data_IF_022902520817
#
_entry.id   IF_022902520817
#
_cell.length_a   1.000
_cell.length_b   1.000
_cell.length_c   1.000
_cell.angle_alpha   90.00
_cell.angle_beta   90.00
_cell.angle_gamma   90.00
#
_symmetry.space_group_name_H-M   'P 1'
#
loop_
_entity.id
_entity.type
_entity.pdbx_description
1 polymer ?
#
# COMPACT_ATOMS: atom_id res chain seq x y z
N UNK A 1 -94.98 -6.04 -13.71
CA UNK A 1 -94.90 -6.60 -12.71
C UNK A 1 -93.92 -7.85 -13.23
N UNK A 2 -92.83 -8.45 -12.38
CA UNK A 2 -91.81 -9.71 -11.74
C UNK A 2 -92.27 -10.27 -13.45
N UNK A 3 -90.91 -10.60 -13.80
CA UNK A 3 -90.47 -11.80 -14.18
C UNK A 3 -89.31 -12.15 -15.28
N UNK A 4 -87.70 -12.24 -14.98
CA UNK A 4 -86.75 -12.73 -15.42
C UNK A 4 -86.47 -13.03 -17.29
N UNK A 5 -85.33 -13.09 -17.08
CA UNK A 5 -84.66 -13.79 -18.31
C UNK A 5 -84.39 -13.89 -19.74
N UNK A 6 -83.72 -13.53 -20.55
CA UNK A 6 -83.59 -13.99 -21.65
C UNK A 6 -82.56 -12.98 -22.51
N UNK A 7 -81.04 -13.58 -22.58
CA UNK A 7 -80.27 -13.53 -23.59
C UNK A 7 -79.60 -12.12 -24.44
N UNK A 8 -78.56 -12.18 -24.49
CA UNK A 8 -77.74 -11.41 -25.15
C UNK A 8 -77.29 -10.39 -25.80
N UNK A 9 -76.55 -9.58 -25.84
CA UNK A 9 -75.01 -9.33 -26.59
C UNK A 9 -74.18 -8.48 -25.82
N UNK A 10 -73.10 -8.50 -26.57
CA UNK A 10 -71.96 -7.44 -26.35
C UNK A 10 -71.19 -7.00 -24.97
N UNK A 11 -70.29 -7.98 -24.92
CA UNK A 11 -68.62 -6.74 -24.72
C UNK A 11 -67.96 -7.87 -24.09
N UNK A 12 -67.55 -9.20 -24.77
CA UNK A 12 -65.98 -9.62 -24.23
C UNK A 12 -65.06 -8.69 -24.53
N UNK A 13 -64.62 -7.89 -23.45
CA UNK A 13 -63.61 -6.86 -23.26
C UNK A 13 -62.95 -7.08 -21.93
N UNK A 14 -62.74 -8.26 -21.57
CA UNK A 14 -62.04 -8.28 -20.16
C UNK A 14 -62.02 -10.06 -20.43
N UNK A 15 -61.18 -10.52 -21.02
CA UNK A 15 -60.31 -11.91 -21.15
C UNK A 15 -59.81 -12.35 -22.09
N UNK A 16 -59.30 -11.63 -22.92
CA UNK A 16 -58.24 -11.63 -23.50
C UNK A 16 -56.62 -10.94 -23.55
N UNK A 17 -56.91 -10.91 -22.30
CA UNK A 17 -54.93 -9.48 -21.99
C UNK A 17 -54.77 -10.46 -21.05
N UNK A 18 -54.49 -11.80 -20.91
CA UNK A 18 -53.66 -12.69 -19.94
C UNK A 18 -53.21 -13.58 -20.94
N UNK A 19 -51.83 -14.09 -21.29
CA UNK A 19 -51.43 -15.14 -21.86
C UNK A 19 -51.19 -14.43 -23.26
N UNK A 20 -50.40 -13.73 -23.44
CA UNK A 20 -49.05 -13.60 -24.70
C UNK A 20 -48.21 -12.44 -24.16
N UNK A 21 -47.22 -12.91 -22.81
CA UNK A 21 -46.28 -12.20 -22.78
C UNK A 21 -45.16 -13.63 -22.50
N UNK A 22 -44.86 -13.80 -24.11
CA UNK A 22 -43.58 -15.01 -23.89
C UNK A 22 -42.44 -13.91 -23.09
N UNK A 23 -41.73 -14.37 -22.41
CA UNK A 23 -40.33 -13.94 -21.66
C UNK A 23 -39.64 -14.48 -22.77
N UNK A 24 -39.29 -13.96 -23.75
CA UNK A 24 -38.06 -13.51 -24.61
C UNK A 24 -36.79 -12.87 -23.18
N UNK A 25 -36.09 -13.91 -23.01
CA UNK A 25 -34.68 -13.08 -22.80
C UNK A 25 -33.95 -12.50 -23.55
N UNK A 26 -34.18 -10.86 -23.60
CA UNK A 26 -33.81 -10.10 -24.18
C UNK A 26 -31.79 -10.43 -23.46
N UNK A 27 -31.03 -11.25 -24.12
CA UNK A 27 -30.19 -11.36 -23.83
C UNK A 27 -29.41 -9.99 -24.71
N UNK A 28 -29.16 -9.16 -23.59
CA UNK A 28 -27.93 -8.14 -24.20
C UNK A 28 -26.70 -8.65 -23.89
N UNK A 29 -26.79 -9.25 -25.24
CA UNK A 29 -24.75 -9.45 -25.73
C UNK A 29 -24.23 -8.36 -25.46
N UNK A 30 -23.62 -8.00 -23.72
CA UNK A 30 -22.82 -7.05 -24.04
C UNK A 30 -21.43 -8.22 -24.60
N UNK A 31 -21.14 -7.18 -25.91
CA UNK A 31 -19.96 -7.45 -26.54
C UNK A 31 -19.04 -7.15 -25.74
N UNK A 32 -19.25 -7.58 -24.88
CA UNK A 32 -17.30 -7.22 -24.40
C UNK A 32 -16.43 -7.46 -25.75
N UNK A 33 -15.92 -6.04 -26.11
CA UNK A 33 -14.78 -5.97 -26.74
C UNK A 33 -13.52 -7.07 -25.78
N UNK A 34 -13.66 -7.76 -25.97
CA UNK A 34 -12.00 -8.76 -25.68
C UNK A 34 -11.34 -8.04 -26.82
N UNK A 35 -10.10 -6.99 -26.35
CA UNK A 35 -9.20 -6.55 -26.56
C UNK A 35 -8.59 -7.72 -27.10
N UNK A 36 -7.40 -8.35 -27.98
CA UNK A 36 -7.28 -9.13 -28.51
C UNK A 36 -5.87 -8.76 -28.01
N UNK A 37 -5.48 -8.99 -26.30
CA UNK A 37 -4.46 -8.79 -25.43
C UNK A 37 -3.05 -9.78 -26.16
N UNK A 38 -2.32 -9.33 -26.65
CA UNK A 38 -1.37 -10.00 -27.73
C UNK A 38 -1.23 -11.32 -26.48
N UNK A 39 -1.75 -12.01 -26.47
CA UNK A 39 -1.01 -13.68 -25.87
C UNK A 39 0.31 -13.60 -25.99
N UNK A 40 1.16 -12.64 -24.80
CA UNK A 40 2.38 -12.95 -24.78
C UNK A 40 2.50 -14.13 -24.22
N UNK A 41 3.43 -15.08 -25.19
CA UNK A 41 4.14 -16.50 -24.80
C UNK A 41 4.85 -16.46 -24.09
N UNK A 42 5.40 -15.20 -22.86
CA UNK A 42 6.36 -15.14 -21.90
C UNK A 42 5.97 -15.91 -20.73
N UNK A 43 6.77 -16.85 -20.25
CA UNK A 43 6.85 -17.33 -18.79
C UNK A 43 7.49 -16.45 -18.29
N UNK A 44 6.77 -16.28 -17.34
CA UNK A 44 7.62 -15.71 -15.80
C UNK A 44 8.35 -16.12 -15.20
N UNK A 45 9.47 -15.48 -15.32
CA UNK A 45 10.73 -16.13 -14.34
C UNK A 45 11.10 -14.74 -13.30
N UNK A 46 10.91 -16.23 -11.97
CA UNK A 46 10.72 -15.29 -10.61
C UNK A 46 12.05 -14.81 -10.03
N UNK A 47 13.24 -15.47 -10.84
CA UNK A 47 14.38 -15.20 -10.04
C UNK A 47 14.73 -14.00 -11.11
N UNK A 48 14.81 -13.86 -12.09
CA UNK A 48 14.75 -13.20 -12.51
C UNK A 48 14.73 -11.45 -12.53
N UNK A 49 13.35 -11.33 -11.87
CA UNK A 49 12.78 -10.07 -11.47
C UNK A 49 12.81 -10.07 -9.98
N UNK A 50 14.08 -10.78 -9.27
CA UNK A 50 13.79 -10.80 -7.67
C UNK A 50 15.87 -10.51 -7.75
N UNK A 51 15.51 -9.40 -6.69
CA UNK A 51 16.89 -8.94 -5.97
C UNK A 51 16.83 -9.57 -4.41
N UNK A 52 17.98 -9.97 -4.34
CA UNK A 52 17.78 -10.46 -2.66
C UNK A 52 19.43 -10.17 -2.20
N UNK A 53 19.36 -9.42 -1.46
CA UNK A 53 20.75 -9.19 -0.75
C UNK A 53 20.71 -9.22 0.57
N UNK A 54 21.86 -9.67 1.29
CA UNK A 54 22.24 -9.78 2.31
C UNK A 54 23.53 -9.90 3.05
N UNK A 55 23.86 -8.89 3.53
CA UNK A 55 25.30 -8.27 4.10
C UNK A 55 24.98 -7.78 5.45
N UNK A 56 26.22 -7.75 5.80
CA UNK A 56 26.52 -6.68 7.69
C UNK A 56 26.30 -4.89 7.02
N UNK A 57 26.59 -4.46 5.58
CA UNK A 57 25.69 -3.06 5.36
C UNK A 57 26.07 -3.22 3.95
N UNK A 58 24.62 -3.04 3.50
CA UNK A 58 24.12 -3.07 1.56
C UNK A 58 24.33 -1.22 1.19
N UNK A 59 25.21 -1.24 0.71
CA UNK A 59 25.06 0.39 -0.14
C UNK A 59 23.93 0.55 -0.88
N UNK A 60 23.61 2.06 -0.99
CA UNK A 60 22.05 2.47 -1.29
C UNK A 60 22.69 2.59 -3.03
N UNK A 61 23.54 2.69 -3.82
CA UNK A 61 24.06 2.72 -5.17
C UNK A 61 23.75 0.85 -5.47
N UNK A 62 24.11 0.00 -4.44
CA UNK A 62 23.74 -1.55 -5.13
C UNK A 62 22.61 -1.68 -5.16
N UNK A 63 21.69 -1.29 -4.27
CA UNK A 63 20.19 -1.75 -4.21
C UNK A 63 19.63 -0.72 -5.11
N UNK A 64 20.04 0.76 -5.63
CA UNK A 64 19.81 0.90 -6.58
C UNK A 64 20.21 0.32 -7.97
N UNK A 65 20.96 -0.18 -8.28
CA UNK A 65 21.23 -1.06 -9.76
C UNK A 65 20.99 -1.57 -9.56
N UNK A 66 21.04 -2.76 -8.79
CA UNK A 66 20.57 -4.20 -8.28
C UNK A 66 18.62 -4.31 -8.64
N UNK A 67 18.23 -3.49 -8.22
CA UNK A 67 16.70 -3.00 -8.69
C UNK A 67 16.55 -2.27 -9.70
N UNK A 68 17.09 -1.08 -10.77
CA UNK A 68 16.60 -0.82 -12.11
C UNK A 68 17.25 -2.26 -13.04
N UNK A 69 18.13 -3.17 -12.83
CA UNK A 69 18.29 -3.83 -13.56
C UNK A 69 17.31 -4.80 -13.65
N UNK A 70 16.76 -5.50 -12.64
CA UNK A 70 15.26 -6.65 -12.20
C UNK A 70 14.10 -5.55 -13.06
N UNK A 71 13.59 -4.52 -13.20
CA UNK A 71 12.61 -3.86 -13.00
C UNK A 71 13.12 -3.41 -14.54
N UNK A 72 14.41 -2.91 -15.82
CA UNK A 72 14.39 -3.07 -17.01
C UNK A 72 14.32 -3.99 -17.76
N UNK A 73 15.06 -5.29 -16.80
CA UNK A 73 14.56 -6.39 -17.61
C UNK A 73 13.31 -6.98 -17.93
N UNK A 74 12.30 -6.76 -16.88
CA UNK A 74 11.26 -7.07 -16.76
C UNK A 74 9.75 -6.18 -17.59
N UNK A 75 10.50 -4.93 -17.44
CA UNK A 75 9.69 -3.61 -18.99
C UNK A 75 10.31 -4.06 -20.06
N UNK A 76 11.73 -4.45 -20.17
CA UNK A 76 11.65 -5.32 -22.02
C UNK A 76 10.91 -6.79 -22.49
N UNK A 77 10.83 -7.57 -21.48
CA UNK A 77 10.22 -8.53 -21.36
C UNK A 77 8.62 -8.24 -21.86
N UNK A 78 8.39 -7.67 -21.06
CA UNK A 78 6.65 -7.38 -20.70
C UNK A 78 6.07 -6.05 -21.04
N UNK A 79 6.83 -5.36 -22.00
CA UNK A 79 6.75 -4.02 -22.60
C UNK A 79 5.27 -3.60 -23.39
N UNK A 80 4.79 -4.40 -23.57
CA UNK A 80 2.80 -4.50 -24.05
C UNK A 80 1.74 -4.35 -22.70
N UNK A 81 2.72 -4.68 -21.73
CA UNK A 81 1.66 -5.50 -20.57
C UNK A 81 0.77 -4.28 -19.27
N UNK A 82 0.42 -3.74 -19.20
CA UNK A 82 0.04 -2.85 -17.82
C UNK A 82 0.80 -3.45 -16.80
N UNK A 83 1.25 -2.89 -15.65
CA UNK A 83 1.08 -1.29 -15.09
C UNK A 83 1.20 -0.12 -16.46
N UNK A 84 1.07 0.78 -16.01
CA UNK A 84 1.68 1.90 -17.01
C UNK A 84 1.90 2.88 -16.00
N UNK A 85 2.59 2.91 -14.66
CA UNK A 85 3.12 3.19 -13.87
C UNK A 85 4.19 1.87 -13.07
N UNK A 86 5.51 1.92 -12.77
CA UNK A 86 6.36 0.65 -11.99
C UNK A 86 7.12 1.68 -10.93
N UNK A 87 6.55 1.43 -9.96
CA UNK A 87 7.37 1.75 -8.51
C UNK A 87 8.51 1.06 -7.96
N UNK A 88 9.05 2.09 -7.05
CA UNK A 88 10.19 1.46 -6.13
C UNK A 88 9.98 2.43 -4.90
N UNK A 89 11.13 2.01 -3.91
CA UNK A 89 11.40 2.19 -2.85
C UNK A 89 12.71 2.91 -2.87
N UNK A 90 13.14 3.68 -2.53
CA UNK A 90 14.79 3.89 -1.68
C UNK A 90 14.12 4.24 -0.06
N UNK A 91 15.23 3.46 0.43
CA UNK A 91 15.18 3.50 2.02
C UNK A 91 15.86 4.79 2.35
N UNK A 92 15.08 5.10 3.47
CA UNK A 92 15.32 6.68 4.06
C UNK A 92 15.37 6.43 5.42
N UNK A 93 16.84 6.28 5.57
CA UNK A 93 17.09 6.26 7.36
C UNK A 93 18.41 7.05 7.75
N UNK A 94 17.94 7.71 9.11
CA UNK A 94 19.25 8.32 9.86
C UNK A 94 20.78 8.20 9.90
N UNK A 95 21.09 8.88 9.68
CA UNK A 95 22.88 9.04 10.20
C UNK A 95 23.09 7.88 11.00
N UNK A 96 24.04 6.91 11.27
CA UNK A 96 24.00 6.08 12.36
C UNK A 96 23.33 4.93 12.37
N UNK A 97 22.42 4.53 10.89
CA UNK A 97 22.12 3.25 10.44
C UNK A 97 22.33 2.47 8.99
N UNK A 98 22.27 1.16 9.21
CA UNK A 98 22.77 0.25 8.20
C UNK A 98 21.46 -0.28 7.67
N UNK A 99 21.86 -0.81 6.27
CA UNK A 99 20.52 -1.59 5.41
C UNK A 99 21.29 -2.79 5.44
N UNK A 100 21.24 -4.12 6.41
CA UNK A 100 21.67 -5.22 6.13
C UNK A 100 20.83 -6.43 5.52
N UNK A 101 19.46 -6.35 5.17
CA UNK A 101 18.56 -7.18 3.79
C UNK A 101 18.15 -5.85 3.11
N UNK A 102 17.99 -6.70 1.63
CA UNK A 102 17.05 -5.98 0.77
C UNK A 102 16.62 -7.04 -0.37
N UNK A 103 15.05 -6.86 -0.35
CA UNK A 103 14.39 -7.55 -1.13
C UNK A 103 13.81 -7.49 -1.59
N UNK A 104 13.76 -7.51 -3.33
CA UNK A 104 12.91 -6.30 -4.45
C UNK A 104 12.08 -7.70 -5.17
N UNK A 105 11.10 -7.83 -5.95
CA UNK A 105 10.42 -8.40 -7.19
C UNK A 105 9.75 -7.08 -7.77
N UNK A 106 9.69 -7.63 -8.90
CA UNK A 106 8.68 -7.21 -9.98
C UNK A 106 7.35 -8.37 -10.24
N UNK A 107 6.36 -7.96 -9.88
CA UNK A 107 5.33 -9.06 -9.49
C UNK A 107 4.66 -9.58 -11.04
N UNK A 108 4.15 -10.65 -11.77
CA UNK A 108 3.57 -11.10 -12.85
C UNK A 108 2.08 -10.17 -13.23
N UNK A 109 1.35 -8.97 -12.12
CA UNK A 109 0.74 -8.19 -12.69
C UNK A 109 1.05 -6.72 -12.80
N UNK A 110 2.82 -6.97 -12.77
CA UNK A 110 3.24 -5.39 -12.83
C UNK A 110 3.30 -4.70 -11.84
N UNK A 111 2.37 -5.03 -10.54
CA UNK A 111 2.97 -4.51 -9.18
C UNK A 111 4.17 -5.06 -8.73
N UNK A 112 5.14 -3.87 -8.08
CA UNK A 112 6.64 -4.28 -7.51
C UNK A 112 6.52 -4.06 -5.89
N UNK A 113 7.40 -5.27 -5.17
CA UNK A 113 7.56 -5.17 -3.98
C UNK A 113 8.52 -5.23 -3.35
N UNK A 114 9.06 -4.58 -2.54
CA UNK A 114 10.24 -4.45 -1.80
C UNK A 114 10.21 -4.72 -0.15
N UNK A 115 11.39 -5.66 1.11
CA UNK A 115 11.54 -5.33 1.98
C UNK A 115 13.05 -5.36 2.40
N UNK A 116 12.89 -4.06 3.01
CA UNK A 116 14.46 -3.59 3.91
C UNK A 116 14.74 -3.93 5.25
N UNK A 117 15.34 -4.74 5.57
CA UNK A 117 16.10 -4.45 6.88
C UNK A 117 17.23 -3.60 7.82
N UNK A 118 16.73 -2.79 8.81
CA UNK A 118 17.72 -1.68 9.13
C UNK A 118 18.08 -2.33 10.63
N UNK A 119 19.27 -1.82 10.71
CA UNK A 119 19.40 -1.66 11.97
C UNK A 119 20.81 -0.80 12.24
N UNK A 120 20.56 -0.12 13.76
CA UNK A 120 21.56 0.67 14.18
C UNK A 120 23.20 0.27 13.74
N UNK A 121 23.93 1.20 13.69
CA UNK A 121 25.43 0.90 12.62
C UNK A 121 26.54 0.06 13.65
N UNK A 122 25.78 0.33 15.31
CA UNK A 122 26.58 -0.10 16.44
C UNK A 122 25.44 -1.67 16.70
N UNK A 123 24.91 -2.16 16.18
CA UNK A 123 24.25 -3.69 15.94
C UNK A 123 24.98 -4.02 15.35
N UNK A 124 25.56 -5.68 15.53
CA UNK A 124 26.12 -6.33 14.70
C UNK A 124 24.85 -8.01 14.83
N UNK A 125 23.95 -7.85 14.42
CA UNK A 125 23.39 -9.27 14.17
C UNK A 125 23.64 -10.25 13.60
N UNK A 126 23.74 -11.58 13.59
CA UNK A 126 24.64 -12.26 13.06
C UNK A 126 23.95 -12.39 11.24
N UNK A 127 24.66 -13.05 10.47
CA UNK A 127 24.62 -12.95 8.83
C UNK A 127 23.36 -14.05 8.58
N UNK A 128 23.08 -15.32 9.60
CA UNK A 128 22.30 -15.84 9.62
C UNK A 128 20.82 -15.65 10.14
N UNK A 129 20.97 -14.71 11.17
CA UNK A 129 19.70 -14.21 11.74
C UNK A 129 19.41 -13.25 11.07
N UNK A 130 20.08 -12.41 10.21
CA UNK A 130 19.44 -11.33 8.89
C UNK A 130 19.09 -12.19 7.47
N UNK A 131 18.96 -13.29 7.41
CA UNK A 131 18.92 -14.32 6.34
C UNK A 131 17.47 -15.11 6.79
N UNK A 132 17.90 -15.00 7.99
CA UNK A 132 16.55 -15.96 8.39
C UNK A 132 15.22 -14.70 8.22
N UNK A 133 15.79 -13.65 9.10
CA UNK A 133 14.65 -12.58 8.44
C UNK A 133 13.97 -12.63 7.06
N UNK A 134 15.04 -11.97 5.92
CA UNK A 134 14.81 -12.06 4.97
C UNK A 134 14.07 -13.02 4.30
N UNK A 135 14.56 -14.21 4.45
CA UNK A 135 14.02 -15.56 4.28
C UNK A 135 12.47 -15.85 4.58
N UNK A 136 11.63 -15.24 5.96
CA UNK A 136 10.55 -15.27 6.23
C UNK A 136 9.80 -14.34 5.82
N UNK A 137 10.46 -13.42 5.15
CA UNK A 137 9.66 -12.47 4.71
C UNK A 137 9.43 -12.88 3.08
N UNK A 138 9.99 -13.73 2.32
CA UNK A 138 9.98 -14.32 1.43
C UNK A 138 9.18 -15.33 0.94
N UNK A 139 9.32 -16.33 2.12
CA UNK A 139 8.20 -17.60 2.10
C UNK A 139 6.62 -17.10 2.79
N UNK A 140 6.71 -16.21 3.55
CA UNK A 140 5.75 -15.72 4.17
C UNK A 140 4.92 -14.79 3.14
N UNK A 141 4.94 -13.30 3.01
CA UNK A 141 4.19 -12.14 2.34
C UNK A 141 4.74 -11.91 1.25
N UNK A 142 5.88 -12.05 0.53
CA UNK A 142 6.08 -12.26 -1.20
C UNK A 142 5.25 -13.39 -1.76
N UNK A 143 5.76 -15.09 -0.96
CA UNK A 143 5.20 -15.85 -1.92
C UNK A 143 3.76 -15.75 -2.31
N UNK A 144 2.83 -14.97 -0.58
CA UNK A 144 1.17 -15.20 -0.90
C UNK A 144 1.40 -14.04 -1.67
N UNK A 145 1.80 -12.99 -1.75
CA UNK A 145 1.17 -11.53 -3.09
C UNK A 145 1.74 -11.98 -4.36
N UNK A 146 2.87 -13.09 -4.67
CA UNK A 146 3.27 -13.63 -5.38
C UNK A 146 2.61 -14.76 -6.28
N UNK A 147 1.79 -15.53 -5.35
CA UNK A 147 0.27 -16.29 -6.04
C UNK A 147 -1.05 -15.81 -5.96
N UNK A 148 -1.27 -14.63 -5.47
CA UNK A 148 -2.13 -13.97 -5.79
C UNK A 148 -2.18 -13.08 -6.90
N UNK A 149 -0.87 -12.64 -7.41
CA UNK A 149 -0.27 -11.64 -8.71
C UNK A 149 -0.56 -12.56 -10.14
N UNK A 150 -0.71 -14.34 -9.86
CA UNK A 150 -0.46 -15.00 -10.68
C UNK A 150 -2.03 -15.76 -11.05
N UNK A 151 -3.13 -15.49 -9.97
CA UNK A 151 -4.08 -15.77 -9.67
C UNK A 151 -5.08 -14.67 -10.54
N UNK A 152 -4.73 -13.49 -10.47
CA UNK A 152 -5.48 -12.22 -11.23
C UNK A 152 -5.45 -12.46 -12.53
N UNK A 153 -4.76 -13.54 -13.24
CA UNK A 153 -4.60 -13.77 -14.13
C UNK A 153 -4.97 -12.83 -15.47
N UNK A 154 -4.17 -12.53 -16.42
CA UNK A 154 -4.20 -11.54 -17.70
C UNK A 154 -4.27 -10.42 -17.59
N UNK A 155 -2.48 -9.86 -17.88
CA UNK A 155 -1.78 -8.91 -18.02
C UNK A 155 -3.25 -7.56 -18.52
N UNK A 156 -3.67 -6.55 -18.04
CA UNK A 156 -4.68 -5.52 -18.71
C UNK A 156 -5.91 -5.98 -18.50
N UNK A 157 -6.53 -7.02 -17.71
CA UNK A 157 -7.88 -6.81 -16.63
C UNK A 157 -7.92 -5.36 -16.36
N UNK A 158 -8.54 -4.25 -17.04
CA UNK A 158 -9.00 -2.95 -16.43
C UNK A 158 -9.89 -3.10 -15.33
N UNK A 159 -9.04 -3.11 -14.26
CA UNK A 159 -9.80 -2.91 -12.68
C UNK A 159 -10.50 -1.87 -12.59
N UNK A 160 -11.49 -1.72 -12.12
CA UNK A 160 -12.45 -0.04 -11.52
C UNK A 160 -12.21 -0.29 -10.70
N UNK A 161 -10.83 0.74 -10.81
CA UNK A 161 -10.41 1.37 -9.37
C UNK A 161 -8.84 1.61 -9.25
N UNK A 162 -8.28 2.15 -8.37
CA UNK A 162 -6.78 1.77 -7.79
C UNK A 162 -6.14 1.01 -7.76
N UNK A 163 -4.57 0.52 -8.35
CA UNK A 163 -4.11 -0.14 -8.77
C UNK A 163 -3.34 -0.10 -8.34
N UNK A 164 -2.42 -1.46 -7.37
CA UNK A 164 -0.86 -1.16 -6.91
C UNK A 164 -0.28 -0.72 -7.57
N UNK A 165 0.55 -0.29 -7.43
CA UNK A 165 1.93 0.04 -8.00
C UNK A 165 3.22 -0.30 -7.51
N UNK A 166 3.42 -0.19 -6.35
CA UNK A 166 4.56 -1.11 -5.16
C UNK A 166 4.21 -0.81 -3.69
N UNK A 167 4.34 -2.13 -2.85
CA UNK A 167 4.32 -1.71 -1.85
C UNK A 167 6.14 -2.14 -1.26
N UNK A 168 6.32 -0.84 -0.48
CA UNK A 168 7.42 -1.25 0.52
C UNK A 168 7.33 -1.18 1.31
N UNK A 169 8.22 -2.62 2.27
CA UNK A 169 7.99 -2.99 3.75
C UNK A 169 9.58 -2.47 4.39
N UNK A 170 9.64 -1.74 5.46
CA UNK A 170 10.89 -1.41 6.16
C UNK A 170 10.81 -2.17 7.34
N UNK A 171 11.54 -2.78 7.81
CA UNK A 171 11.64 -3.24 9.22
C UNK A 171 12.92 -3.01 9.88
N UNK A 172 13.05 -2.52 11.02
CA UNK A 172 13.99 -2.52 12.20
C UNK A 172 14.13 -3.11 13.27
N UNK A 173 14.78 -3.45 14.18
CA UNK A 173 14.86 -3.96 15.20
C UNK A 173 15.86 -3.11 16.16
N UNK A 174 15.07 -3.32 17.45
CA UNK A 174 16.13 -2.64 18.32
C UNK A 174 16.34 -3.19 19.41
N UNK A 175 17.23 -3.92 19.25
CA UNK A 175 17.89 -4.92 20.51
C UNK A 175 17.52 -4.71 22.10
N UNK A 176 16.81 -5.86 22.17
CA UNK A 176 16.14 -5.76 24.07
C UNK A 176 15.04 -4.86 24.28
N UNK A 177 14.90 -4.24 23.30
CA UNK A 177 13.20 -3.52 23.50
C UNK A 177 12.28 -4.11 22.48
N UNK A 178 12.12 -4.32 21.12
CA UNK A 178 11.38 -4.86 20.22
C UNK A 178 11.31 -4.42 18.62
N UNK A 179 10.79 -4.71 17.84
CA UNK A 179 10.75 -4.31 16.71
C UNK A 179 9.25 -3.64 15.75
N UNK A 180 10.08 -2.87 14.53
CA UNK A 180 8.73 -2.23 14.08
C UNK A 180 9.18 -2.62 12.14
N UNK A 181 7.63 -2.31 11.68
CA UNK A 181 7.48 -2.30 10.54
C UNK A 181 6.96 -1.27 9.91
N UNK A 182 7.38 -0.55 8.93
CA UNK A 182 6.37 0.50 7.78
C UNK A 182 6.65 -0.05 6.48
N UNK A 183 5.04 -0.57 6.81
CA UNK A 183 4.49 -1.10 5.23
C UNK A 183 3.62 0.07 4.42
N UNK A 184 4.64 0.66 2.95
CA UNK A 184 3.50 1.24 2.42
C UNK A 184 3.13 0.85 1.34
N UNK A 185 2.11 0.83 0.73
CA UNK A 185 1.30 0.53 -0.71
C UNK A 185 0.86 1.77 -1.22
N UNK A 186 1.20 2.05 -2.31
CA UNK A 186 0.77 3.20 -3.08
C UNK A 186 0.17 2.35 -4.36
N UNK A 187 -1.49 3.41 -4.62
CA UNK A 187 -2.16 2.77 -5.69
C UNK A 187 -2.14 4.43 -6.67
N UNK A 188 -2.49 3.72 -7.82
CA UNK A 188 -3.15 4.74 -8.80
C UNK A 188 -3.81 4.63 -9.51
N UNK A 189 -4.82 5.56 -9.57
CA UNK A 189 -6.14 5.92 -10.13
C UNK A 189 -5.65 5.30 -11.73
N UNK A 190 -6.80 4.21 -12.19
CA UNK A 190 -6.75 3.68 -13.69
C UNK A 190 -7.93 4.52 -14.27
N UNK A 191 -9.08 4.88 -13.31
CA UNK A 191 -10.46 4.86 -13.64
C UNK A 191 -9.98 6.78 -13.93
N UNK A 192 -9.64 7.59 -14.79
CA UNK A 192 -9.70 8.60 -14.28
C UNK A 192 -10.86 9.55 -15.69
N UNK A 193 -11.79 10.07 -15.36
CA UNK A 193 -12.67 10.60 -15.75
C UNK A 193 -12.23 12.38 -16.32
N UNK A 194 -11.01 12.37 -15.89
CA UNK A 194 -10.13 13.94 -15.83
C UNK A 194 -9.31 13.80 -16.76
N UNK A 195 -9.28 14.07 -18.12
CA UNK A 195 -7.95 14.19 -18.86
C UNK A 195 -6.89 14.94 -18.43
N UNK A 196 -6.38 15.35 -17.41
CA UNK A 196 -5.32 15.97 -17.09
C UNK A 196 -4.71 15.75 -16.15
N UNK A 197 -5.18 14.84 -14.94
CA UNK A 197 -4.62 14.62 -14.01
C UNK A 197 -4.22 13.17 -13.94
N UNK A 198 -3.60 12.75 -12.96
CA UNK A 198 -3.45 11.42 -12.68
C UNK A 198 -3.40 11.36 -11.13
N UNK A 199 -4.03 10.58 -10.28
CA UNK A 199 -4.77 10.34 -8.76
C UNK A 199 -3.77 9.39 -8.20
N UNK A 200 -2.78 9.30 -7.45
CA UNK A 200 -2.06 8.59 -6.12
C UNK A 200 -2.82 8.05 -5.21
N UNK A 201 -2.51 7.76 -4.50
CA UNK A 201 -2.93 7.42 -2.71
C UNK A 201 -2.19 6.18 -2.37
N UNK A 202 -1.58 6.85 -1.11
CA UNK A 202 -1.17 5.70 -0.28
C UNK A 202 -1.29 5.39 0.89
N UNK A 203 -0.85 3.96 1.42
CA UNK A 203 -1.76 3.74 2.49
C UNK A 203 -0.48 2.84 2.98
N UNK A 204 -0.14 3.72 4.35
CA UNK A 204 1.02 3.27 5.34
C UNK A 204 0.49 2.73 6.90
N UNK A 205 1.03 1.73 6.97
CA UNK A 205 0.76 0.59 8.31
C UNK A 205 2.27 0.85 8.95
N UNK A 206 2.14 1.32 9.81
CA UNK A 206 3.64 1.30 11.02
C UNK A 206 3.09 0.04 11.83
N UNK A 207 3.78 -1.08 12.16
CA UNK A 207 2.99 -2.01 12.86
C UNK A 207 4.62 -1.84 13.80
N UNK A 208 3.70 -2.64 14.91
CA UNK A 208 5.13 -3.04 16.09
C UNK A 208 4.55 -3.98 17.00
N UNK A 209 6.12 -4.84 17.40
CA UNK A 209 6.34 -5.74 18.05
C UNK A 209 7.16 -5.54 19.73
N UNK A 210 6.31 -5.04 20.77
CA UNK A 210 7.37 -5.32 21.84
C UNK A 210 8.32 -6.24 21.87
N UNK A 211 9.42 -6.29 22.49
CA UNK A 211 10.30 -7.40 22.85
C UNK A 211 10.05 -8.03 24.52
N UNK A 212 10.68 -9.30 23.84
CA UNK A 212 10.30 -9.98 25.26
C UNK A 212 11.73 -9.46 26.53
N UNK A 213 11.37 -9.28 27.25
CA UNK A 213 12.51 -8.76 28.31
C UNK A 213 13.18 -10.32 29.40
N UNK A 214 14.04 -10.49 28.47
CA UNK A 214 14.81 -11.84 29.15
C UNK A 214 15.71 -11.28 30.59
N UNK A 215 15.88 -10.16 31.05
CA UNK A 215 15.80 -10.07 32.39
C UNK A 215 15.25 -10.50 33.50
N UNK A 216 13.91 -10.67 33.12
CA UNK A 216 12.82 -10.93 34.31
C UNK A 216 12.29 -9.82 34.89
N UNK A 217 11.81 -8.83 34.68
CA UNK A 217 11.70 -7.34 34.47
C UNK A 217 9.89 -7.44 33.12
N UNK A 218 9.03 -6.76 33.56
CA UNK A 218 8.25 -6.41 32.41
C UNK A 218 8.68 -6.12 31.43
N UNK A 219 8.08 -6.40 29.95
CA UNK A 219 8.35 -6.23 28.98
C UNK A 219 8.47 -4.72 28.24
N UNK A 220 8.80 -4.43 27.78
CA UNK A 220 8.86 -2.59 26.74
C UNK A 220 7.19 -2.99 26.27
N UNK A 221 6.16 -2.03 26.37
CA UNK A 221 4.90 -1.67 25.86
C UNK A 221 4.82 -0.84 25.13
N UNK A 222 4.35 -0.81 23.81
CA UNK A 222 3.66 0.30 23.01
C UNK A 222 3.10 1.68 23.65
N UNK A 223 4.08 2.77 23.64
CA UNK A 223 3.35 4.43 24.20
C UNK A 223 3.84 5.11 23.08
N UNK A 224 4.14 5.41 22.53
CA UNK A 224 3.88 6.66 21.55
C UNK A 224 4.84 6.09 20.23
N UNK A 225 4.07 6.50 18.70
CA UNK A 225 4.39 6.81 17.57
C UNK A 225 4.11 7.45 16.55
N UNK A 226 4.62 7.90 16.00
CA UNK A 226 4.29 9.01 14.65
C UNK A 226 5.13 8.30 13.66
N UNK A 227 3.92 8.58 12.51
CA UNK A 227 3.85 8.41 10.80
C UNK A 227 3.65 9.36 10.30
N UNK A 228 4.88 10.20 9.49
CA UNK A 228 4.59 11.48 8.43
C UNK A 228 4.13 10.84 7.05
N UNK A 229 3.56 11.14 6.28
CA UNK A 229 3.60 11.02 4.79
C UNK A 229 3.58 12.37 4.80
N UNK A 230 4.54 12.66 3.18
CA UNK A 230 4.22 14.30 3.00
C UNK A 230 4.58 13.95 1.41
N UNK A 231 3.97 14.44 0.54
CA UNK A 231 4.08 14.93 -0.71
C UNK A 231 4.29 16.66 -0.91
N UNK A 232 4.74 17.33 -0.27
CA UNK A 232 5.01 18.45 -0.53
C UNK A 232 6.59 18.66 0.26
N UNK A 233 7.53 18.18 -1.00
CA UNK A 233 8.93 18.43 -0.87
C UNK A 233 9.52 18.97 -1.70
N UNK A 234 10.49 20.27 -1.54
CA UNK A 234 11.33 20.40 -1.78
C UNK A 234 12.72 19.85 -1.39
N UNK A 235 13.14 18.28 -1.64
CA UNK A 235 13.87 17.88 -0.91
C UNK A 235 15.20 18.14 -1.48
N UNK A 236 16.75 19.10 -1.21
CA UNK A 236 18.06 19.08 -2.04
C UNK A 236 18.58 17.96 -2.20
N UNK A 237 18.32 17.03 -3.39
CA UNK A 237 18.99 15.86 -4.18
C UNK A 237 18.44 14.96 -4.65
N UNK A 238 19.11 15.08 -5.53
CA UNK A 238 19.20 13.41 -7.12
C UNK A 238 17.97 13.14 -7.34
N UNK A 239 16.62 13.67 -7.29
CA UNK A 239 15.56 12.93 -7.94
C UNK A 239 14.27 14.12 -8.25
N UNK A 240 13.81 14.13 -9.32
CA UNK A 240 12.75 15.29 -9.92
C UNK A 240 11.65 15.12 -8.88
N UNK A 241 10.97 16.13 -8.77
CA UNK A 241 9.96 16.06 -8.21
C UNK A 241 8.70 15.69 -9.39
N UNK A 242 7.74 14.94 -8.96
CA UNK A 242 6.22 15.31 -9.66
C UNK A 242 5.68 16.54 -9.29
N UNK A 243 5.71 17.58 -10.70
CA UNK A 243 5.43 19.14 -10.40
C UNK A 243 4.32 18.69 -10.02
N UNK A 244 3.35 20.08 -9.04
CA UNK A 244 1.95 20.19 -9.11
C UNK A 244 1.11 19.10 -8.61
N UNK A 245 1.62 18.72 -7.16
CA UNK A 245 0.99 17.29 -6.51
C UNK A 245 0.30 18.35 -5.27
N UNK A 246 -1.23 17.86 -5.69
CA UNK A 246 -1.72 18.23 -4.57
C UNK A 246 -2.26 17.35 -3.71
N UNK A 247 -2.95 17.39 -1.94
CA UNK A 247 -3.60 16.53 -1.34
C UNK A 247 -4.99 16.75 -0.88
N UNK A 248 -5.44 16.35 -1.64
CA UNK A 248 -7.19 16.32 -1.76
C UNK A 248 -7.88 15.53 -0.40
N UNK A 249 -7.42 14.69 0.48
CA UNK A 249 -7.87 13.81 1.48
C UNK A 249 -6.75 13.48 2.52
N UNK A 250 -6.53 13.52 3.59
CA UNK A 250 -6.30 12.62 4.50
C UNK A 250 -6.85 11.94 5.71
N UNK A 251 -6.98 10.94 6.03
CA UNK A 251 -7.57 10.28 6.81
C UNK A 251 -6.67 9.59 8.09
N UNK A 252 -7.19 10.58 9.21
CA UNK A 252 -6.40 9.77 10.52
C UNK A 252 -7.25 9.14 10.62
N UNK A 253 -6.27 7.98 11.45
CA UNK A 253 -7.24 6.95 12.47
C UNK A 253 -7.87 7.86 13.33
N UNK A 254 -9.20 8.77 13.22
CA UNK A 254 -10.19 9.55 14.02
C UNK A 254 -10.63 8.97 15.02
N UNK A 255 -10.64 7.86 15.19
CA UNK A 255 -11.43 7.19 16.18
C UNK A 255 -10.61 5.40 16.80
N UNK A 256 -10.50 4.98 18.16
CA UNK A 256 -10.12 4.11 18.38
C UNK A 256 -9.98 2.80 17.69
N UNK A 257 -9.37 2.50 17.44
CA UNK A 257 -9.46 0.52 16.85
C UNK A 257 -8.45 0.19 15.75
N UNK A 258 -8.12 -1.42 15.74
CA UNK A 258 -8.12 -2.22 14.20
C UNK A 258 -8.44 -1.20 13.10
N UNK A 259 -7.56 -0.50 12.30
CA UNK A 259 -8.10 0.12 11.16
C UNK A 259 -7.86 -1.11 9.69
N UNK A 260 -9.33 -1.61 9.22
CA UNK A 260 -9.51 -2.28 8.33
C UNK A 260 -10.12 -1.50 7.09
N UNK A 261 -9.25 -1.00 6.00
CA UNK A 261 -9.36 -0.24 4.69
C UNK A 261 -10.01 -1.22 3.72
N UNK A 262 -11.32 -0.51 3.53
CA UNK A 262 -12.16 -1.05 2.62
C UNK A 262 -12.40 -0.44 1.33
N UNK A 263 -11.88 -0.84 0.31
CA UNK A 263 -12.48 -0.17 -1.10
C UNK A 263 -13.76 -0.40 -1.09
N UNK A 264 -14.74 0.61 -1.08
CA UNK A 264 -16.41 0.96 -1.44
C UNK A 264 -16.79 1.27 -2.47
N UNK A 265 -16.56 0.32 -4.13
CA UNK A 265 -16.83 0.53 -5.50
C UNK A 265 -18.58 1.17 -5.35
N UNK A 266 -18.64 2.17 -5.39
CA UNK A 266 -19.90 3.17 -5.61
C UNK A 266 -20.33 3.77 -6.83
N UNK A 267 -21.61 3.59 -7.27
CA UNK A 267 -22.00 3.84 -8.75
C UNK A 267 -21.47 5.24 -8.84
N UNK A 268 -20.75 6.41 -8.44
CA UNK A 268 -20.74 7.70 -8.20
C UNK A 268 -19.16 8.14 -7.80
N UNK A 269 -18.58 7.06 -7.49
CA UNK A 269 -17.26 7.68 -7.01
C UNK A 269 -16.47 7.00 -5.94
N UNK A 270 -15.38 6.58 -6.43
CA UNK A 270 -14.01 5.75 -5.44
C UNK A 270 -13.93 6.61 -4.09
N UNK A 271 -14.54 5.95 -3.36
CA UNK A 271 -14.73 6.19 -1.72
C UNK A 271 -13.69 5.16 -1.07
N UNK A 272 -12.24 5.54 -0.26
CA UNK A 272 -12.29 4.43 0.46
C UNK A 272 -12.67 4.86 1.99
N UNK A 273 -13.10 3.55 2.06
CA UNK A 273 -13.93 3.38 3.49
C UNK A 273 -12.76 3.10 4.42
N UNK A 274 -12.37 3.82 5.51
CA UNK A 274 -11.79 3.39 6.38
C UNK A 274 -12.83 2.82 7.73
N UNK A 275 -12.87 1.60 8.33
CA UNK A 275 -13.24 0.81 9.54
C UNK A 275 -12.71 0.52 10.65
N UNK A 276 -12.55 1.33 11.71
CA UNK A 276 -11.68 0.78 12.57
C UNK A 276 -12.21 0.21 14.05
N UNK A 277 -11.98 -0.28 14.74
CA UNK A 277 -12.41 -1.36 15.78
C UNK A 277 -11.86 -1.62 17.24
N UNK A 278 -11.80 -0.85 17.92
CA UNK A 278 -11.60 0.05 19.40
C UNK A 278 -10.40 -0.99 19.98
N UNK A 279 -9.50 -0.39 20.23
CA UNK A 279 -8.53 -0.71 21.46
C UNK A 279 -7.96 1.01 22.48
N UNK A 280 -7.44 1.22 23.48
CA UNK A 280 -7.46 2.06 24.55
C UNK A 280 -6.56 3.31 24.12
N UNK A 281 -6.53 3.36 23.32
CA UNK A 281 -5.21 4.63 22.20
C UNK A 281 -5.79 6.18 21.96
N UNK A 282 -4.71 6.71 21.39
CA UNK A 282 -5.49 8.61 21.22
C UNK A 282 -3.75 9.22 19.91
N UNK A 283 -4.68 8.93 18.93
CA UNK A 283 -4.09 9.56 17.23
C UNK A 283 -4.66 11.00 17.41
N UNK A 284 -3.46 11.82 17.27
CA UNK A 284 -3.63 13.51 17.14
C UNK A 284 -3.64 13.48 15.57
N UNK A 285 -3.51 14.16 14.62
CA UNK A 285 -3.23 14.31 13.30
C UNK A 285 -2.87 16.48 13.14
N UNK A 286 -1.27 15.96 12.73
CA UNK A 286 -0.84 17.61 12.58
C UNK A 286 -0.57 17.99 11.34
N UNK A 287 -0.47 18.94 11.05
CA UNK A 287 -0.13 19.42 9.54
C UNK A 287 0.34 20.75 9.70
N UNK A 288 1.74 20.76 9.44
CA UNK A 288 2.63 21.97 10.22
C UNK A 288 2.61 22.76 8.74
N UNK A 289 2.63 22.42 7.49
CA UNK A 289 2.76 22.77 6.51
C UNK A 289 2.72 22.37 4.94
N UNK A 290 2.27 22.72 4.03
CA UNK A 290 2.54 22.14 2.77
C UNK A 290 1.49 20.86 2.81
N UNK A 291 2.08 19.92 1.81
CA UNK A 291 1.34 18.50 1.69
C UNK A 291 1.99 18.04 2.84
N UNK A 292 2.82 17.91 3.87
CA UNK A 292 3.07 17.46 5.19
C UNK A 292 2.16 16.95 6.17
N UNK A 293 1.84 15.40 6.28
CA UNK A 293 0.64 15.30 7.22
C UNK A 293 1.49 14.36 8.32
N UNK A 294 1.10 14.52 9.63
CA UNK A 294 2.12 13.52 10.64
C UNK A 294 0.87 13.24 11.49
N UNK A 295 1.09 12.27 11.62
CA UNK A 295 -0.34 11.10 12.86
C UNK A 295 0.60 10.69 14.01
N UNK A 296 -0.13 11.24 15.03
CA UNK A 296 0.99 10.49 16.63
C UNK A 296 -0.19 9.73 17.33
N UNK A 297 0.35 8.97 17.13
CA UNK A 297 -0.62 7.32 18.12
C UNK A 297 0.35 8.13 19.88
N UNK A 298 -0.66 7.88 20.62
CA UNK A 298 -0.50 7.50 22.36
C UNK A 298 -0.92 6.52 22.78
N UNK A 299 -0.59 5.55 23.71
CA UNK A 299 -0.98 4.90 24.43
C UNK A 299 -1.24 5.14 25.92
N UNK A 300 -2.18 4.79 26.43
CA UNK A 300 -2.32 5.25 28.45
C UNK A 300 -1.60 3.85 28.82
N UNK A 301 -0.33 3.95 29.78
CA UNK A 301 0.55 3.90 30.39
C UNK A 301 0.26 2.41 30.60
N UNK A 302 -1.35 1.97 30.85
CA UNK A 302 -1.69 0.76 32.04
C UNK A 302 -2.79 0.16 30.54
N UNK A 303 -2.48 0.43 29.12
CA UNK A 303 -3.53 -0.34 28.95
C UNK A 303 -2.69 -1.37 28.53
N UNK A 304 -3.84 -2.25 28.68
CA UNK A 304 -3.23 -3.73 28.77
C UNK A 304 -3.19 -4.19 26.85
N UNK A 305 -3.80 -3.52 25.74
CA UNK A 305 -3.39 -3.37 24.69
C UNK A 305 -2.26 -2.99 24.42
N UNK A 306 -1.15 -2.38 24.93
CA UNK A 306 0.23 -1.88 25.11
C UNK A 306 0.82 -2.92 24.49
N UNK A 307 0.91 -4.20 25.19
CA UNK A 307 1.85 -5.02 25.68
C UNK A 307 1.62 -6.04 24.38
N UNK A 308 1.00 -6.20 23.65
CA UNK A 308 0.36 -6.83 22.44
C UNK A 308 0.87 -6.37 21.62
N UNK A 309 1.45 -6.77 19.99
CA UNK A 309 1.64 -6.52 18.28
C UNK A 309 0.41 -5.25 18.14
N UNK A 310 0.56 -4.11 17.53
CA UNK A 310 0.03 -2.99 17.49
C UNK A 310 0.52 -2.31 15.73
N UNK A 311 -0.44 -2.03 15.17
CA UNK A 311 -1.09 -1.63 13.54
C UNK A 311 -1.52 -0.40 13.65
N UNK A 312 -1.34 0.90 12.96
CA UNK A 312 -1.73 1.82 13.00
C UNK A 312 -1.30 2.27 11.16
N UNK A 313 -2.50 2.60 10.62
CA UNK A 313 -2.61 3.00 9.66
C UNK A 313 -3.55 3.90 8.84
N UNK A 314 -2.39 5.41 8.67
CA UNK A 314 -3.05 6.37 7.76
C UNK A 314 -3.19 5.96 6.85
N UNK A 315 -3.68 7.14 5.92
CA UNK A 315 -3.39 7.43 4.57
C UNK A 315 -3.34 8.92 4.02
N UNK A 316 -3.57 8.92 2.62
CA UNK A 316 -3.35 9.98 2.16
C UNK A 316 -3.55 10.15 0.01
N UNK A 317 -4.34 11.05 -0.60
CA UNK A 317 -5.07 11.48 -1.27
C UNK A 317 -4.24 12.29 -1.80
N UNK A 318 -3.29 12.19 -3.27
CA UNK A 318 -2.68 12.90 -3.76
C UNK A 318 -2.90 13.12 -5.48
N UNK A 319 -2.71 14.15 -6.31
CA UNK A 319 -3.07 14.07 -7.74
C UNK A 319 -1.72 14.93 -8.64
N UNK A 320 -1.42 14.79 -9.69
CA UNK A 320 -0.34 15.64 -10.51
C UNK A 320 -1.05 16.00 -11.62
N UNK A 321 -0.82 16.55 -12.49
CA UNK A 321 -0.90 16.74 -14.01
C UNK A 321 0.15 15.40 -14.67
N UNK A 322 -0.98 14.55 -15.49
CA UNK A 322 -0.60 13.72 -16.42
C UNK A 322 0.44 14.51 -16.98
N UNK A 323 0.66 15.40 -18.07
CA UNK A 323 2.05 15.66 -18.81
C UNK A 323 3.68 15.86 -18.05
N UNK A 324 3.25 16.26 -16.40
CA UNK A 324 4.40 15.90 -16.13
C UNK A 324 4.38 14.61 -15.46
N UNK A 325 3.52 13.91 -15.08
CA UNK A 325 3.80 12.34 -14.56
C UNK A 325 4.08 11.57 -15.52
N UNK A 326 3.33 11.60 -17.20
CA UNK A 326 4.05 10.78 -17.90
C UNK A 326 5.11 11.35 -18.83
N UNK A 327 5.82 11.63 -18.96
CA UNK A 327 6.93 12.06 -19.61
C UNK A 327 8.13 10.83 -19.41
N UNK A 328 7.89 10.04 -18.70
CA UNK A 328 9.16 8.63 -18.71
C UNK A 328 10.05 8.92 -17.60
N UNK A 329 10.23 9.83 -16.86
CA UNK A 329 11.43 9.89 -15.89
C UNK A 329 10.88 8.79 -14.38
N UNK A 330 11.82 9.27 -13.71
CA UNK A 330 11.59 8.75 -12.42
C UNK A 330 11.33 9.93 -11.12
N UNK A 331 10.21 10.28 -10.76
CA UNK A 331 9.92 10.90 -10.01
C UNK A 331 9.67 10.49 -8.28
N UNK A 332 10.09 11.13 -7.59
CA UNK A 332 9.25 10.96 -5.83
C UNK A 332 7.76 11.41 -5.73
N UNK A 333 6.64 10.73 -5.22
CA UNK A 333 5.49 11.06 -5.38
C UNK A 333 5.38 11.50 -4.01
N UNK A 334 5.59 10.64 -2.86
CA UNK A 334 6.02 10.72 -1.88
C UNK A 334 6.75 10.17 -0.66
N UNK A 335 7.12 10.62 0.61
CA UNK A 335 7.95 9.91 1.52
C UNK A 335 7.45 9.88 2.65
N UNK A 336 7.33 8.29 3.07
CA UNK A 336 6.54 8.13 4.24
C UNK A 336 7.70 7.80 5.50
N UNK A 337 7.69 8.17 6.46
CA UNK A 337 8.50 7.60 7.68
C UNK A 337 7.81 7.57 8.71
N UNK A 338 8.72 6.82 9.46
CA UNK A 338 7.97 6.54 11.04
C UNK A 338 9.01 7.05 12.55
N UNK A 339 8.14 7.41 13.19
CA UNK A 339 9.56 8.22 14.24
C UNK A 339 8.70 7.30 15.60
N UNK A 340 9.80 6.68 16.04
CA UNK A 340 9.48 6.05 17.19
C UNK A 340 10.38 6.22 18.17
N UNK A 341 10.69 7.46 18.61
CA UNK A 341 11.38 7.94 19.61
C UNK A 341 10.81 7.79 20.86
N UNK A 342 11.07 6.57 21.70
CA UNK A 342 10.23 6.75 23.29
C UNK A 342 8.91 6.28 22.72
N UNK A 343 8.91 5.37 21.94
CA UNK A 343 8.01 4.56 21.68
C UNK A 343 7.46 3.44 22.04
N UNK A 344 8.26 2.69 22.86
CA UNK A 344 7.88 2.05 23.99
C UNK A 344 8.69 2.38 25.82
N UNK A 345 7.69 1.68 26.34
CA UNK A 345 7.93 1.88 27.75
C UNK A 345 7.97 0.68 28.24
N UNK A 346 8.93 0.89 29.40
CA UNK A 346 8.82 -0.10 31.00
C UNK A 346 8.81 0.30 32.29
N UNK A 347 8.19 -0.37 33.42
CA UNK A 347 8.61 0.61 34.55
C UNK A 347 9.50 -0.65 35.43
N UNK A 348 10.37 -0.76 35.82
CA UNK A 348 11.62 -0.73 36.99
C UNK A 348 11.87 -0.43 37.99
N UNK A 349 11.22 -0.89 38.91
CA UNK A 349 11.25 -0.09 40.85
C UNK A 349 10.56 0.90 40.90
N UNK A 350 9.27 1.11 39.94
CA UNK A 350 8.30 2.33 40.11
C UNK A 350 9.31 3.93 39.26
N UNK A 351 10.25 3.62 38.23
CA UNK A 351 10.74 4.50 37.61
C UNK A 351 10.19 4.37 35.79
N UNK A 352 9.50 4.55 35.30
CA UNK A 352 9.19 4.68 33.49
C UNK A 352 10.65 4.89 33.08
N UNK A 353 10.61 3.85 31.66
CA UNK A 353 12.34 4.00 30.88
C UNK A 353 11.45 4.04 29.63
N UNK A 354 11.66 5.02 28.60
CA UNK A 354 11.49 5.15 27.17
C UNK A 354 12.35 4.26 26.30
N UNK A 355 12.33 3.90 25.28
CA UNK A 355 12.95 3.47 24.60
C UNK A 355 12.23 3.32 22.94
N UNK A 356 13.13 3.79 21.68
CA UNK A 356 14.58 4.11 21.88
C UNK A 356 14.75 5.39 21.89
N UNK A 357 15.80 6.20 22.71
CA UNK A 357 16.13 7.25 23.02
C UNK A 357 16.80 7.95 22.12
N UNK A 358 16.16 8.98 21.60
CA UNK A 358 16.82 10.10 20.58
C UNK A 358 16.22 10.11 19.76
N UNK A 359 16.39 10.70 18.23
CA UNK A 359 15.85 10.39 16.66
C UNK A 359 15.61 9.38 16.57
N UNK A 360 14.45 9.06 16.08
CA UNK A 360 14.32 7.21 15.84
C UNK A 360 13.20 7.36 14.25
N UNK A 361 13.57 8.39 13.35
CA UNK A 361 12.84 8.72 12.07
C UNK A 361 13.15 7.70 10.85
N UNK A 362 12.73 6.66 10.31
CA UNK A 362 13.20 5.66 9.66
C UNK A 362 12.33 5.49 8.40
N UNK A 363 12.20 5.12 7.11
CA UNK A 363 11.36 4.83 5.99
C UNK A 363 11.71 4.96 4.42
N UNK A 364 10.84 5.46 3.94
CA UNK A 364 10.86 5.55 2.17
C UNK A 364 10.63 6.34 1.39
N UNK A 365 11.57 6.69 0.58
CA UNK A 365 11.05 7.39 -0.67
C UNK A 365 10.20 6.69 -1.69
N UNK A 366 8.84 7.19 -2.09
CA UNK A 366 7.80 6.26 -3.18
C UNK A 366 8.28 6.78 -4.29
N UNK A 367 8.58 6.36 -4.92
CA UNK A 367 8.72 6.17 -6.07
C UNK A 367 8.17 5.07 -7.38
N UNK A 368 7.75 6.97 -8.68
CA UNK A 368 7.27 5.81 -9.61
C UNK A 368 7.86 6.69 -11.00
N UNK A 369 7.81 5.42 -12.09
CA UNK A 369 8.00 5.77 -13.19
C UNK A 369 6.45 5.49 -13.99
N UNK A 370 6.79 6.67 -15.12
CA UNK A 370 5.70 6.00 -16.24
C UNK A 370 6.63 5.03 -17.70
N UNK A 371 5.76 4.11 -17.59
CA UNK A 371 6.14 3.02 -18.65
C UNK A 371 5.33 2.69 -19.69
N UNK A 372 4.40 3.70 -19.89
CA UNK A 372 3.30 3.35 -20.63
C UNK A 372 3.20 2.80 -22.21
N UNK A 373 2.76 1.81 -22.43
CA UNK A 373 2.37 1.55 -23.67
C UNK A 373 1.29 2.56 -24.15
N UNK A 374 1.38 3.28 -25.38
CA UNK A 374 -0.10 3.49 -25.85
C UNK A 374 -0.58 2.62 -26.57
N UNK A 375 -2.02 2.18 -26.23
CA UNK A 375 -3.02 1.99 -26.97
C UNK A 375 -3.45 2.77 -27.84
N UNK A 376 -2.89 2.96 -29.18
CA UNK A 376 -4.00 3.14 -30.05
C UNK A 376 -5.28 2.60 -29.58
N UNK A 377 -6.60 3.76 -29.79
CA UNK A 377 -7.50 3.79 -29.70
C UNK A 377 -7.93 3.13 -31.19
#
# INVERSE_FOLDING_TARGET
MNEKIGMRAFSTLLAVMLMSAMLVPVMAVEEVWQSQGTEQNVQYDMEKYTVRLVDSEIPKELISARTQTAMSSFEEEFKNVPPRYIGTAEVDISEGEKVVAYVFRVLPNGESVSYAEVVSSEDNPSLEEISSHADAWIDGPLKSKTAESLKEGSFGLLSYGPTPIHTATISRTYTGVGRAYLTTTWYWDNQETNSNQDYFFTKTTLRTDPGIDISGYEPYRNYQFNVEIDSDYSVPGYYQHLPGVYVSQNNPQTTTGYTTVGLSLGTGGCVLQWSTAIPDTRVELHHPYGNTYNWDEEFNLWASCAATTFEFTPGQQSYCSQSSARDGSTYVISRAMADVSNGWEKIVDGIVYFAPSGTNAWGHLCKVKWSGGYVQT
#
